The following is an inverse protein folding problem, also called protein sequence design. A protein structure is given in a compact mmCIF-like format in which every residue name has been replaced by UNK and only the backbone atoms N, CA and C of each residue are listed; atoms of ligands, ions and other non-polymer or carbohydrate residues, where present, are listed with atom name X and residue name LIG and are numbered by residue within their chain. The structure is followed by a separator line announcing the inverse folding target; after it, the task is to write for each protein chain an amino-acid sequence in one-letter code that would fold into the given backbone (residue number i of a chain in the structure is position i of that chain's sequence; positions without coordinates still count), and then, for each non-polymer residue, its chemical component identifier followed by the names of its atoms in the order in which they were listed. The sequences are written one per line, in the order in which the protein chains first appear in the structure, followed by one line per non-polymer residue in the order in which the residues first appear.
data_IF_886910514294
#
_entry.id   IF_886910514294
#
_cell.length_a   1.000
_cell.length_b   1.000
_cell.length_c   1.000
_cell.angle_alpha   90.00
_cell.angle_beta   90.00
_cell.angle_gamma   90.00
#
_symmetry.space_group_name_H-M   'P 1'
#
loop_
_entity.id
_entity.type
_entity.pdbx_description
1 polymer ?
#
# COMPACT_ATOMS: atom_id res chain seq x y z
N UNK A 1 39.76 0.34 -8.41
CA UNK A 1 40.41 -1.15 -7.91
C UNK A 1 40.32 -1.64 -9.28
N UNK A 2 39.28 -2.14 -10.52
CA UNK A 2 39.47 -2.66 -11.81
C UNK A 2 40.99 -1.80 -12.29
N UNK A 3 40.84 -0.39 -12.30
CA UNK A 3 41.88 0.14 -13.13
C UNK A 3 43.26 -0.49 -12.57
N UNK A 4 43.60 -0.51 -11.43
CA UNK A 4 44.57 -0.55 -10.49
C UNK A 4 45.08 -2.13 -11.28
N UNK A 5 44.26 -2.91 -11.12
CA UNK A 5 44.54 -4.58 -11.62
C UNK A 5 44.76 -4.40 -13.10
N UNK A 6 44.36 -3.71 -13.69
CA UNK A 6 43.94 -3.53 -15.30
C UNK A 6 45.78 -3.18 -15.67
N UNK A 7 46.20 -2.02 -15.00
CA UNK A 7 47.71 -1.53 -15.31
C UNK A 7 49.03 -2.43 -14.50
N UNK A 8 48.46 -3.16 -13.37
CA UNK A 8 49.32 -4.54 -13.22
C UNK A 8 49.32 -5.61 -13.87
N UNK A 9 48.17 -6.28 -14.90
CA UNK A 9 47.91 -7.23 -15.27
C UNK A 9 48.75 -6.67 -17.10
N UNK A 10 48.55 -4.87 -17.27
CA UNK A 10 48.78 -4.85 -18.38
C UNK A 10 48.31 -5.34 -19.66
N UNK A 11 49.36 -6.29 -20.88
CA UNK A 11 48.31 -6.82 -21.56
C UNK A 11 47.60 -7.69 -21.69
N UNK A 12 47.94 -8.38 -20.17
CA UNK A 12 47.19 -9.61 -20.08
C UNK A 12 45.41 -9.31 -19.74
N UNK A 13 45.22 -8.38 -19.09
CA UNK A 13 44.16 -7.66 -18.64
C UNK A 13 43.44 -7.59 -20.35
N UNK A 14 44.13 -7.13 -20.98
CA UNK A 14 43.82 -6.31 -22.65
C UNK A 14 43.29 -7.72 -23.08
N UNK A 15 44.19 -8.40 -23.04
CA UNK A 15 43.62 -9.81 -24.10
C UNK A 15 42.60 -10.34 -23.69
N UNK A 16 42.24 -10.57 -22.48
CA UNK A 16 40.98 -11.21 -21.69
C UNK A 16 39.68 -10.25 -22.13
N UNK A 17 40.12 -9.02 -21.63
CA UNK A 17 38.58 -8.07 -22.49
C UNK A 17 38.90 -7.79 -23.88
N UNK A 18 39.81 -8.20 -24.73
CA UNK A 18 39.04 -8.23 -25.98
C UNK A 18 38.88 -9.76 -26.66
N UNK A 19 38.72 -10.74 -25.58
CA UNK A 19 38.02 -12.14 -26.29
C UNK A 19 36.64 -12.06 -25.91
N UNK A 20 36.16 -12.56 -27.45
CA UNK A 20 34.43 -12.69 -27.35
C UNK A 20 33.73 -13.97 -26.37
N UNK A 21 34.52 -14.74 -26.29
CA UNK A 21 34.15 -15.53 -25.34
C UNK A 21 34.02 -15.24 -24.19
N UNK A 22 35.21 -14.43 -23.61
CA UNK A 22 34.94 -13.80 -22.19
C UNK A 22 34.01 -13.19 -21.86
N UNK A 23 33.48 -12.18 -22.77
CA UNK A 23 33.04 -11.11 -23.09
C UNK A 23 31.54 -11.58 -23.06
N UNK A 24 31.01 -12.44 -24.02
CA UNK A 24 29.80 -13.26 -24.03
C UNK A 24 29.65 -13.78 -22.78
N UNK A 25 30.82 -14.41 -22.21
CA UNK A 25 29.98 -15.09 -20.79
C UNK A 25 29.92 -14.35 -20.07
N UNK A 26 30.64 -13.06 -19.61
CA UNK A 26 30.27 -12.22 -18.88
C UNK A 26 28.74 -11.64 -19.17
N UNK A 27 28.46 -11.10 -20.01
CA UNK A 27 27.03 -10.59 -20.60
C UNK A 27 26.13 -11.79 -19.96
N UNK A 28 25.93 -12.91 -20.36
CA UNK A 28 25.20 -13.90 -19.94
C UNK A 28 25.43 -13.89 -18.42
N UNK A 29 26.15 -13.91 -17.38
CA UNK A 29 26.62 -13.80 -16.32
C UNK A 29 25.49 -12.42 -15.71
N UNK A 30 25.88 -11.40 -16.20
CA UNK A 30 25.25 -9.91 -15.95
C UNK A 30 23.46 -10.17 -16.14
N UNK A 31 23.21 -10.85 -17.49
CA UNK A 31 21.66 -11.04 -17.45
C UNK A 31 20.92 -12.24 -16.30
N UNK A 32 21.61 -13.33 -16.31
CA UNK A 32 21.64 -13.89 -14.83
C UNK A 32 21.16 -13.27 -13.62
N UNK A 33 22.13 -12.24 -13.27
CA UNK A 33 22.24 -11.26 -11.89
C UNK A 33 20.93 -10.14 -12.31
N UNK A 34 20.79 -9.72 -13.43
CA UNK A 34 19.54 -9.01 -13.74
C UNK A 34 18.24 -9.69 -13.12
N UNK A 35 17.88 -11.25 -13.98
CA UNK A 35 16.96 -12.10 -13.73
C UNK A 35 16.72 -12.22 -11.87
N UNK A 36 17.57 -12.15 -11.54
CA UNK A 36 17.83 -13.00 -9.75
C UNK A 36 17.49 -11.70 -9.42
N UNK A 37 18.19 -10.84 -9.54
CA UNK A 37 17.52 -9.78 -8.67
C UNK A 37 16.26 -8.60 -8.51
N UNK A 38 15.87 -9.41 -10.11
CA UNK A 38 14.23 -8.46 -10.05
C UNK A 38 13.34 -9.09 -9.69
N UNK A 39 13.56 -10.69 -9.44
CA UNK A 39 12.98 -11.90 -8.65
C UNK A 39 13.26 -11.82 -7.75
N UNK A 40 13.90 -11.07 -6.19
CA UNK A 40 14.52 -11.01 -5.30
C UNK A 40 13.46 -10.01 -4.88
N UNK A 41 13.01 -9.29 -5.62
CA UNK A 41 12.59 -7.82 -4.98
C UNK A 41 11.22 -8.15 -5.42
N UNK A 42 10.67 -8.95 -6.16
CA UNK A 42 9.34 -9.64 -6.32
C UNK A 42 9.08 -11.06 -5.90
N UNK A 43 9.07 -11.54 -4.24
CA UNK A 43 9.55 -12.58 -4.07
C UNK A 43 7.91 -13.01 -4.35
N UNK A 44 7.97 -14.06 -5.15
CA UNK A 44 6.73 -14.86 -5.60
C UNK A 44 6.93 -16.52 -5.22
N UNK A 45 6.14 -17.05 -4.75
CA UNK A 45 6.22 -18.47 -4.35
C UNK A 45 6.30 -19.59 -5.38
N UNK A 46 5.91 -19.48 -6.56
CA UNK A 46 5.73 -19.90 -7.69
C UNK A 46 7.80 -19.92 -8.68
N UNK A 47 8.39 -18.98 -7.99
CA UNK A 47 9.05 -18.47 -8.35
C UNK A 47 10.35 -18.74 -7.88
N UNK A 48 10.39 -19.50 -6.70
CA UNK A 48 11.07 -20.00 -6.19
C UNK A 48 11.81 -21.09 -6.05
N UNK A 49 12.12 -21.87 -6.86
CA UNK A 49 12.57 -22.57 -7.76
C UNK A 49 13.39 -22.78 -8.82
N UNK A 50 12.53 -21.36 -9.39
CA UNK A 50 13.49 -21.02 -10.69
C UNK A 50 14.70 -20.28 -9.77
N UNK A 51 13.97 -19.57 -8.73
CA UNK A 51 15.48 -18.52 -8.57
C UNK A 51 16.33 -19.37 -8.28
N UNK A 52 16.49 -20.68 -7.71
CA UNK A 52 17.03 -21.52 -7.11
C UNK A 52 17.90 -21.89 -8.74
N UNK A 53 17.24 -22.27 -9.20
CA UNK A 53 18.07 -23.06 -11.05
C UNK A 53 19.14 -21.79 -10.92
N UNK A 54 18.32 -20.71 -11.70
CA UNK A 54 19.39 -19.49 -12.02
C UNK A 54 19.74 -19.05 -11.19
N UNK A 55 20.05 -19.41 -9.91
CA UNK A 55 21.46 -19.43 -8.76
C UNK A 55 22.83 -20.28 -9.04
N UNK A 56 22.31 -21.60 -9.20
CA UNK A 56 23.12 -22.38 -9.74
C UNK A 56 23.39 -22.24 -11.16
N UNK A 57 23.26 -21.28 -11.99
CA UNK A 57 23.30 -21.41 -13.21
C UNK A 57 24.40 -20.47 -12.96
N UNK A 58 23.96 -18.98 -12.56
CA UNK A 58 24.84 -17.71 -12.30
C UNK A 58 26.12 -18.43 -11.33
N UNK A 59 26.33 -19.65 -10.37
CA UNK A 59 27.61 -19.57 -9.52
C UNK A 59 28.26 -20.63 -10.78
N UNK A 60 27.64 -21.28 -11.60
CA UNK A 60 28.28 -22.16 -12.82
C UNK A 60 29.27 -21.06 -13.80
N UNK A 61 28.07 -19.70 -14.58
CA UNK A 61 28.66 -19.05 -15.29
C UNK A 61 29.92 -18.17 -14.38
N UNK A 62 30.09 -17.72 -13.07
CA UNK A 62 31.12 -17.60 -12.49
C UNK A 62 32.17 -18.39 -12.74
N UNK A 63 31.96 -19.69 -12.51
CA UNK A 63 33.33 -20.30 -12.08
C UNK A 63 34.06 -20.62 -13.70
N UNK A 64 32.88 -20.73 -14.90
CA UNK A 64 33.47 -20.86 -16.14
C UNK A 64 34.44 -19.62 -16.51
N UNK A 65 33.84 -17.88 -16.18
CA UNK A 65 34.96 -16.99 -16.40
C UNK A 65 35.62 -17.34 -15.80
N UNK A 66 35.86 -17.70 -14.62
CA UNK A 66 37.35 -17.40 -13.90
C UNK A 66 38.32 -18.33 -14.71
N UNK A 67 37.69 -19.88 -14.92
CA UNK A 67 38.47 -20.19 -15.33
C UNK A 67 38.76 -20.62 -17.41
N UNK A 68 38.01 -19.78 -17.64
CA UNK A 68 38.29 -18.93 -18.86
C UNK A 68 39.63 -17.96 -19.18
N UNK A 69 39.34 -16.90 -18.07
CA UNK A 69 40.56 -15.98 -17.66
C UNK A 69 42.00 -16.86 -17.06
N UNK A 70 41.66 -17.94 -16.67
CA UNK A 70 42.77 -17.92 -16.12
C UNK A 70 43.60 -19.11 -16.96
N UNK A 71 42.80 -19.80 -17.89
CA UNK A 71 43.23 -20.41 -19.00
C UNK A 71 44.27 -19.08 -20.67
N UNK A 72 43.41 -18.48 -20.56
CA UNK A 72 43.87 -17.22 -21.22
C UNK A 72 45.07 -16.68 -20.63
N UNK A 73 44.97 -16.37 -19.28
CA UNK A 73 46.34 -15.98 -18.37
C UNK A 73 47.45 -16.79 -18.61
N UNK A 74 47.40 -17.99 -18.24
CA UNK A 74 48.37 -19.08 -18.69
C UNK A 74 48.97 -18.92 -19.83
N UNK A 75 48.06 -19.35 -21.29
CA UNK A 75 48.80 -18.89 -22.79
C UNK A 75 49.53 -17.38 -23.03
N UNK A 76 49.17 -16.53 -22.29
CA UNK A 76 50.21 -15.26 -22.47
C UNK A 76 50.91 -15.46 -21.44
N UNK A 77 51.16 -16.00 -19.90
CA UNK A 77 52.31 -16.53 -19.23
C UNK A 77 53.40 -17.38 -20.06
N UNK A 78 53.28 -18.18 -20.57
CA UNK A 78 53.87 -18.51 -21.16
C UNK A 78 54.84 -18.20 -21.80
N UNK A 79 55.18 -16.78 -22.47
CA UNK A 79 56.11 -16.05 -22.44
C UNK A 79 56.97 -15.34 -21.68
N UNK A 80 56.06 -14.72 -20.42
CA UNK A 80 56.78 -13.88 -19.79
C UNK A 80 56.77 -14.65 -18.25
N UNK A 81 57.32 -15.83 -17.91
CA UNK A 81 57.45 -16.61 -16.54
C UNK A 81 57.05 -15.84 -15.16
N UNK A 82 55.83 -15.37 -15.38
CA UNK A 82 55.63 -14.74 -14.04
C UNK A 82 54.14 -15.01 -13.79
N UNK A 83 54.06 -15.69 -12.37
CA UNK A 83 52.81 -16.27 -12.05
C UNK A 83 51.37 -14.84 -11.66
N UNK A 84 50.09 -14.68 -12.75
CA UNK A 84 49.71 -13.50 -12.49
C UNK A 84 48.38 -14.10 -11.62
N UNK A 85 48.27 -15.36 -11.83
CA UNK A 85 46.98 -15.94 -11.24
C UNK A 85 46.39 -15.56 -9.85
N UNK A 86 46.68 -14.97 -9.28
CA UNK A 86 46.32 -14.66 -7.48
C UNK A 86 46.16 -13.12 -8.21
N UNK A 87 46.34 -12.16 -8.79
CA UNK A 87 46.00 -10.81 -9.58
C UNK A 87 45.20 -11.17 -10.73
N UNK A 88 44.52 -12.05 -11.42
CA UNK A 88 43.57 -12.07 -12.41
C UNK A 88 42.49 -12.54 -11.47
N UNK A 89 42.46 -13.46 -10.49
CA UNK A 89 41.60 -13.75 -9.85
C UNK A 89 40.68 -12.98 -9.03
N UNK A 90 41.55 -11.84 -8.46
CA UNK A 90 41.07 -10.83 -7.85
C UNK A 90 40.59 -9.97 -8.70
N UNK A 91 41.13 -9.49 -9.88
CA UNK A 91 40.85 -8.35 -10.89
C UNK A 91 39.27 -9.20 -11.38
N UNK A 92 38.61 -10.52 -11.49
CA UNK A 92 37.67 -10.90 -11.84
C UNK A 92 37.08 -11.02 -10.87
N UNK A 93 37.22 -10.78 -9.45
CA UNK A 93 36.36 -10.83 -8.32
C UNK A 93 35.83 -9.33 -8.18
N UNK A 94 36.24 -8.05 -8.65
CA UNK A 94 35.91 -7.09 -8.86
C UNK A 94 35.44 -6.93 -10.12
N UNK A 95 35.98 -7.04 -10.94
CA UNK A 95 34.69 -7.26 -12.30
C UNK A 95 33.58 -7.89 -12.02
N UNK A 96 33.10 -8.99 -11.64
CA UNK A 96 31.89 -9.98 -10.96
C UNK A 96 31.39 -9.28 -10.10
N UNK A 97 31.64 -8.56 -9.30
CA UNK A 97 31.58 -7.57 -8.35
C UNK A 97 30.74 -6.49 -9.00
N UNK A 98 31.11 -5.71 -9.84
CA UNK A 98 31.01 -4.75 -10.62
C UNK A 98 29.68 -5.00 -11.55
N UNK A 99 29.41 -5.73 -11.85
CA UNK A 99 28.53 -6.51 -13.07
C UNK A 99 27.43 -6.67 -12.13
N UNK A 100 27.49 -7.62 -11.38
CA UNK A 100 26.48 -7.78 -10.13
C UNK A 100 25.73 -6.29 -9.59
N UNK A 101 26.65 -5.63 -9.01
CA UNK A 101 25.83 -4.14 -8.67
C UNK A 101 25.65 -3.53 -9.67
N UNK A 102 25.73 -3.23 -10.74
CA UNK A 102 24.92 -2.89 -12.16
C UNK A 102 23.82 -3.39 -12.55
N UNK A 103 23.82 -4.76 -12.37
CA UNK A 103 22.83 -5.52 -12.48
C UNK A 103 21.36 -5.37 -11.50
N UNK A 104 21.90 -4.90 -10.06
CA UNK A 104 20.93 -4.93 -9.27
C UNK A 104 20.51 -3.56 -9.47
N UNK A 105 21.20 -2.75 -9.59
CA UNK A 105 20.62 -1.17 -9.86
C UNK A 105 20.11 -1.01 -11.40
N UNK A 106 19.76 -1.82 -12.19
CA UNK A 106 19.36 -2.15 -13.29
C UNK A 106 17.63 -2.88 -12.64
N UNK A 107 17.62 -3.79 -12.14
CA UNK A 107 16.70 -4.35 -11.36
C UNK A 107 15.91 -3.27 -10.47
N UNK A 108 16.01 -2.51 -10.37
CA UNK A 108 15.56 -1.22 -9.02
C UNK A 108 15.30 -0.46 -9.62
N UNK A 109 15.76 0.08 -10.73
CA UNK A 109 15.25 1.05 -11.78
C UNK A 109 14.06 0.65 -12.70
N UNK A 110 13.99 -0.65 -13.03
CA UNK A 110 12.75 -1.41 -13.61
C UNK A 110 11.85 -1.46 -12.70
N UNK A 111 11.51 -1.54 -11.40
CA UNK A 111 10.67 -1.68 -10.26
C UNK A 111 10.30 -0.17 -10.13
N UNK A 112 11.03 0.55 -9.82
CA UNK A 112 10.84 2.05 -9.74
C UNK A 112 10.03 2.66 -10.79
N UNK A 113 10.29 2.34 -12.14
CA UNK A 113 9.09 2.67 -13.14
C UNK A 113 8.17 2.09 -12.88
N UNK A 114 7.90 0.57 -13.09
CA UNK A 114 6.53 -0.14 -12.67
C UNK A 114 6.44 0.69 -11.53
N UNK A 115 6.55 0.76 -9.99
CA UNK A 115 5.97 1.37 -8.98
C UNK A 115 5.61 2.74 -9.44
N UNK A 116 5.97 3.28 -10.22
CA UNK A 116 5.33 5.05 -10.22
C UNK A 116 4.34 4.73 -11.71
N UNK A 117 3.99 3.69 -12.07
CA UNK A 117 2.99 3.58 -13.14
C UNK A 117 2.34 2.83 -12.16
N UNK A 118 1.76 2.28 -11.29
CA UNK A 118 0.75 1.49 -10.14
C UNK A 118 0.58 2.41 -9.64
N UNK A 119 1.28 3.60 -9.24
CA UNK A 119 1.39 4.47 -8.52
C UNK A 119 0.46 6.09 -9.13
N UNK A 120 1.08 6.13 -10.45
CA UNK A 120 -0.17 6.97 -11.12
C UNK A 120 -1.48 6.39 -11.78
N UNK A 121 -2.00 5.06 -11.69
CA UNK A 121 -3.03 4.30 -11.68
C UNK A 121 -3.88 4.64 -10.33
N UNK A 122 -3.03 4.05 -9.63
CA UNK A 122 -3.70 4.07 -8.29
C UNK A 122 -4.29 5.51 -7.53
N UNK A 123 -3.45 6.28 -7.49
CA UNK A 123 -3.20 7.40 -6.86
C UNK A 123 -4.91 8.22 -7.13
N UNK A 124 -5.48 8.04 -8.49
CA UNK A 124 -6.59 8.76 -8.71
C UNK A 124 -7.99 7.53 -8.04
N UNK A 125 -7.91 6.52 -7.89
CA UNK A 125 -9.13 5.40 -7.45
C UNK A 125 -8.72 6.04 -5.73
N UNK A 126 -7.62 6.16 -5.06
CA UNK A 126 -7.36 6.46 -3.92
C UNK A 126 -8.20 7.46 -3.18
N UNK A 127 -7.78 8.79 -3.86
CA UNK A 127 -8.76 10.00 -3.71
C UNK A 127 -9.91 9.92 -4.24
N UNK A 128 -10.72 9.46 -5.30
CA UNK A 128 -11.86 8.67 -5.31
C UNK A 128 -12.47 7.77 -4.27
N UNK A 129 -11.61 6.95 -3.59
CA UNK A 129 -12.80 6.34 -3.12
C UNK A 129 -12.60 7.27 -1.26
N UNK A 130 -11.57 7.62 -0.73
CA UNK A 130 -11.51 8.73 -0.14
C UNK A 130 -12.55 9.79 0.15
N UNK A 131 -13.04 10.17 -1.10
CA UNK A 131 -14.30 11.37 -1.12
C UNK A 131 -15.63 10.48 -0.81
N UNK A 132 -15.69 8.81 -1.49
CA UNK A 132 -16.41 7.93 -1.39
C UNK A 132 -16.99 7.82 0.06
N UNK A 133 -15.92 7.76 0.95
CA UNK A 133 -15.99 7.54 2.00
C UNK A 133 -16.58 8.86 3.21
N UNK A 134 -15.77 9.42 3.13
CA UNK A 134 -16.15 10.84 3.56
C UNK A 134 -17.86 11.04 3.30
N UNK A 135 -18.28 10.78 2.04
CA UNK A 135 -19.81 11.65 1.52
C UNK A 135 -20.66 10.47 2.48
N UNK A 136 -19.98 9.01 2.30
CA UNK A 136 -20.99 8.13 3.31
C UNK A 136 -20.82 8.74 4.66
N UNK A 137 -19.85 9.15 5.40
CA UNK A 137 -19.85 9.50 6.51
C UNK A 137 -20.94 10.18 6.79
N UNK A 138 -20.68 11.12 6.17
CA UNK A 138 -21.37 12.74 5.70
C UNK A 138 -23.40 12.12 5.72
N UNK A 139 -23.68 11.21 4.89
CA UNK A 139 -24.70 10.91 4.55
C UNK A 139 -25.34 9.45 5.71
N UNK A 140 -24.54 9.54 6.68
CA UNK A 140 -24.83 8.08 7.76
C UNK A 140 -24.86 9.48 8.99
N UNK A 141 -24.51 10.28 8.75
CA UNK A 141 -24.60 11.69 9.74
C UNK A 141 -26.05 12.14 9.88
N UNK A 142 -26.51 12.61 8.39
CA UNK A 142 -27.39 12.86 8.39
C UNK A 142 -28.55 12.04 8.72
N UNK A 143 -28.85 10.82 8.39
CA UNK A 143 -29.56 9.45 8.31
C UNK A 143 -30.13 9.56 10.14
N UNK A 144 -28.74 9.31 10.97
CA UNK A 144 -28.80 9.65 12.63
C UNK A 144 -29.65 10.67 13.15
N UNK A 145 -29.00 11.86 12.71
CA UNK A 145 -29.75 13.13 13.04
C UNK A 145 -31.23 13.28 12.73
N UNK A 146 -31.62 12.89 11.54
CA UNK A 146 -33.08 12.77 11.05
C UNK A 146 -33.78 11.90 11.78
N UNK A 147 -33.25 10.23 12.15
CA UNK A 147 -33.90 9.23 12.82
C UNK A 147 -33.77 10.07 14.39
N UNK A 148 -32.68 10.33 14.89
CA UNK A 148 -33.23 11.33 16.26
C UNK A 148 -34.52 12.48 16.24
N UNK A 149 -34.18 13.33 15.49
CA UNK A 149 -35.34 13.96 15.17
C UNK A 149 -37.10 13.61 14.96
N UNK A 150 -37.18 12.58 14.25
CA UNK A 150 -38.39 12.00 14.00
C UNK A 150 -38.66 11.06 15.41
N UNK A 151 -37.60 10.61 16.23
CA UNK A 151 -38.06 9.98 17.14
C UNK A 151 -38.60 10.89 18.28
N UNK A 152 -37.84 12.09 18.54
CA UNK A 152 -38.27 13.09 19.28
C UNK A 152 -39.78 13.93 18.98
N UNK A 153 -40.28 13.87 17.96
CA UNK A 153 -41.26 14.44 17.23
C UNK A 153 -42.27 13.38 17.29
N UNK A 154 -42.26 12.34 17.40
CA UNK A 154 -42.97 11.09 17.89
C UNK A 154 -43.22 11.20 19.22
N UNK A 155 -42.14 10.94 20.00
CA UNK A 155 -42.08 11.34 21.62
C UNK A 155 -43.20 12.27 21.58
N UNK A 156 -42.96 13.38 21.27
CA UNK A 156 -43.67 15.02 21.74
C UNK A 156 -45.07 14.42 21.24
N UNK A 157 -45.68 13.60 20.22
CA UNK A 157 -47.04 13.88 19.80
C UNK A 157 -47.71 12.78 20.77
N UNK A 158 -47.17 11.50 20.96
CA UNK A 158 -47.74 11.09 22.14
C UNK A 158 -47.70 11.66 23.52
N UNK A 159 -46.51 12.40 23.85
CA UNK A 159 -46.85 13.28 25.23
C UNK A 159 -47.68 13.95 25.37
N UNK A 160 -48.38 14.76 24.23
CA UNK A 160 -49.61 15.95 23.65
C UNK A 160 -51.00 14.88 23.60
N UNK A 161 -51.05 13.72 22.97
CA UNK A 161 -52.20 13.01 23.18
C UNK A 161 -52.52 12.64 24.58
N UNK A 162 -51.37 11.98 25.61
CA UNK A 162 -51.63 11.79 26.80
C UNK A 162 -51.89 12.53 27.65
N UNK A 163 -51.33 13.85 27.85
CA UNK A 163 -51.72 15.24 28.36
C UNK A 163 -53.01 15.50 27.69
N UNK A 164 -53.54 15.84 26.54
CA UNK A 164 -54.78 16.00 26.36
C UNK A 164 -55.97 14.84 26.80
N UNK A 165 -55.33 13.68 26.46
CA UNK A 165 -56.50 12.81 27.32
C UNK A 165 -56.65 12.77 28.98
N UNK A 166 -55.62 12.91 29.65
CA UNK A 166 -55.75 13.21 31.39
C UNK A 166 -56.17 15.10 31.46
N UNK A 167 -56.24 15.64 30.56
CA UNK A 167 -56.73 17.00 30.95
C UNK A 167 -58.25 16.79 30.74
N UNK A 168 -58.78 16.16 29.74
CA UNK A 168 -60.26 15.56 29.06
C UNK A 168 -60.56 14.72 30.22
N UNK A 169 -60.07 14.09 31.02
CA UNK A 169 -60.88 13.50 32.35
C UNK A 169 -60.61 14.33 33.66
N UNK A 170 -59.51 15.44 33.67
CA UNK A 170 -59.58 15.87 35.38
C UNK A 170 -60.66 17.30 35.45
N UNK A 171 -60.99 17.23 34.23
CA UNK A 171 -62.28 18.93 34.44
C UNK A 171 -63.09 18.57 33.18
N UNK A 172 -64.41 17.74 33.44
CA UNK A 172 -65.57 17.75 32.92
C UNK A 172 -66.06 18.90 33.60
N UNK A 173 -66.40 20.52 32.77
CA UNK A 173 -67.14 20.84 33.32
C UNK A 173 -68.21 21.44 34.50
N UNK A 174 -68.55 21.26 35.23
CA UNK A 174 -70.07 21.19 36.44
C UNK A 174 -70.15 22.13 35.98
N UNK A 175 -70.96 22.27 35.00
CA UNK A 175 -72.23 22.47 35.29
C UNK A 175 -73.05 22.73 36.30
N UNK A 176 -73.90 23.66 36.89
CA UNK A 176 -74.35 23.72 38.29
C UNK A 176 -75.70 23.53 37.46
N UNK A 177 -76.13 22.34 37.76
CA UNK A 177 -77.48 21.83 37.53
C UNK A 177 -78.77 22.04 38.82
N UNK A 178 -77.89 23.28 39.43
CA UNK A 178 -79.47 23.01 40.40
C UNK A 178 -78.75 24.81 40.22
N UNK A 179 -80.04 25.40 39.48
CA UNK A 179 -80.16 27.30 40.21
C UNK A 179 -80.46 27.02 41.45
N UNK A 180 -80.23 28.23 41.94
CA UNK A 180 -80.29 28.67 43.36
C UNK A 180 -81.63 28.88 43.16
N UNK A 181 -82.15 27.95 44.32
CA UNK A 181 -83.38 28.31 44.87
C UNK A 181 -83.84 29.86 44.90
N UNK A 182 -84.27 30.72 44.35
CA UNK A 182 -84.60 32.02 44.50
C UNK A 182 -85.96 31.73 45.60
N UNK A 183 -85.84 32.50 46.56
CA UNK A 183 -86.76 32.43 47.67
C UNK A 183 -87.42 32.68 47.77
N UNK A 184 -88.96 32.52 46.73
CA UNK A 184 -89.59 33.11 46.33
C UNK A 184 -90.68 33.67 47.41
N UNK A 185 -90.76 33.19 48.49
CA UNK A 185 -91.22 33.24 49.94
C UNK A 185 -90.69 34.63 50.23
N UNK A 186 -89.45 35.03 49.95
CA UNK A 186 -89.01 36.25 50.61
C UNK A 186 -88.99 37.06 49.81
N UNK A 187 -89.00 37.39 48.58
CA UNK A 187 -89.42 38.10 48.11
C UNK A 187 -91.17 38.42 47.70
N UNK A 188 -92.57 37.63 48.57
CA UNK A 188 -93.24 37.59 48.56
C UNK A 188 -93.97 38.32 49.86
N UNK A 189 -92.87 37.97 50.66
CA UNK A 189 -92.94 38.57 52.04
C UNK A 189 -92.10 40.21 52.28
N UNK A 190 -91.24 40.69 51.50
CA UNK A 190 -90.73 41.77 51.43
C UNK A 190 -92.18 42.72 50.23
N UNK A 191 -92.45 41.86 49.64
CA UNK A 191 -94.09 42.89 48.59
C UNK A 191 -95.00 43.16 49.45
N UNK A 192 -95.04 42.12 50.99
CA UNK A 192 -96.58 42.63 51.20
C UNK A 192 -96.03 43.91 52.61
N UNK A 193 -94.85 43.61 53.08
CA UNK A 193 -94.68 44.69 54.32
C UNK A 193 -93.57 46.19 54.03
N UNK A 194 -94.09 46.03 52.12
CA UNK A 194 -93.60 47.95 51.94
C UNK A 194 -94.37 47.85 50.80
#
# INVERSE_FOLDING_TARGET
LIDFYEYKLGDVAKLIRTNNEFMDKLHQMSQLNTQISTMEITPDEKNRKKLEEQKNMLSNAEQNINNLALKLSAEAASTNNVSYETLISQWLDQIVLAEKTKAQMEARDIMRENLNEDFLYFSPIGATLGRKERHIGFVESNYMSTMGALNAAILRQKNLEMTSASLKIMNPPLFPLTSSPTNARMIILASILG
#
